data_IF_134503413301
#
_entry.id   IF_134503413301
#
_cell.length_a   1.000
_cell.length_b   1.000
_cell.length_c   1.000
_cell.angle_alpha   90.00
_cell.angle_beta   90.00
_cell.angle_gamma   90.00
#
_symmetry.space_group_name_H-M   'P 1'
#
loop_
_entity.id
_entity.type
_entity.pdbx_description
1 polymer ?
#
# COMPACT_ATOMS: atom_id res chain seq x y z
N UNK A 1 14.59 -37.65 5.47
CA UNK A 1 12.74 -37.36 4.90
C UNK A 1 13.33 -37.72 3.39
N UNK A 2 12.55 -38.55 2.92
CA UNK A 2 12.70 -38.62 1.25
C UNK A 2 12.38 -37.69 0.58
N UNK A 3 12.69 -36.66 -0.46
CA UNK A 3 11.92 -35.72 -1.35
C UNK A 3 10.70 -36.28 -2.16
N UNK A 4 9.80 -35.61 -1.80
CA UNK A 4 8.37 -35.60 -2.51
C UNK A 4 8.73 -35.13 -3.65
N UNK A 5 8.09 -35.70 -4.82
CA UNK A 5 8.41 -36.03 -6.60
C UNK A 5 7.30 -34.17 -6.92
N UNK A 6 7.51 -33.54 -7.87
CA UNK A 6 7.36 -32.81 -7.78
C UNK A 6 5.79 -32.58 -9.10
N UNK A 7 4.99 -31.55 -8.09
CA UNK A 7 3.52 -32.03 -8.41
C UNK A 7 2.96 -31.56 -9.87
N UNK A 8 2.65 -32.13 -10.77
CA UNK A 8 2.31 -32.17 -11.71
C UNK A 8 1.65 -30.90 -12.59
N UNK A 9 2.27 -31.07 -13.86
CA UNK A 9 1.82 -29.23 -14.19
C UNK A 9 0.68 -28.55 -13.72
N UNK A 10 -0.30 -29.44 -14.44
CA UNK A 10 -2.09 -29.36 -14.40
C UNK A 10 -2.32 -29.13 -12.67
N UNK A 11 -1.98 -29.33 -11.86
CA UNK A 11 -2.40 -29.32 -10.08
C UNK A 11 -1.84 -27.42 -9.67
N UNK A 12 -0.23 -27.75 -10.27
CA UNK A 12 0.12 -26.46 -10.21
C UNK A 12 -0.81 -25.37 -10.97
N UNK A 13 -1.44 -25.49 -11.79
CA UNK A 13 -2.26 -24.30 -12.54
C UNK A 13 -3.51 -24.26 -12.25
N UNK A 14 -3.94 -25.56 -11.59
CA UNK A 14 -4.96 -25.22 -10.79
C UNK A 14 -5.01 -24.32 -9.26
N UNK A 15 -3.74 -24.53 -8.92
CA UNK A 15 -3.32 -23.90 -7.62
C UNK A 15 -3.47 -22.85 -7.67
N UNK A 16 -2.73 -21.56 -8.65
CA UNK A 16 -2.35 -20.84 -9.27
C UNK A 16 -3.83 -19.91 -9.26
N UNK A 17 -4.89 -20.56 -10.29
CA UNK A 17 -5.73 -20.31 -10.30
C UNK A 17 -6.54 -20.04 -8.93
N UNK A 18 -6.82 -20.72 -8.29
CA UNK A 18 -7.35 -20.34 -6.69
C UNK A 18 -6.92 -19.50 -6.20
N UNK A 19 -5.60 -19.41 -6.37
CA UNK A 19 -4.96 -18.73 -5.38
C UNK A 19 -5.34 -17.18 -6.73
N UNK A 20 -5.11 -17.24 -7.81
CA UNK A 20 -5.86 -15.60 -8.15
C UNK A 20 -7.27 -15.29 -7.94
N UNK A 21 -7.88 -16.36 -8.16
CA UNK A 21 -9.52 -16.42 -7.52
C UNK A 21 -9.51 -15.54 -6.10
N UNK A 22 -9.03 -16.51 -5.02
CA UNK A 22 -9.13 -16.03 -3.58
C UNK A 22 -8.62 -14.36 -3.74
N UNK A 23 -7.55 -14.28 -4.41
CA UNK A 23 -6.60 -12.76 -3.65
C UNK A 23 -6.74 -12.06 -4.50
N UNK A 24 -6.14 -12.56 -5.89
CA UNK A 24 -5.71 -11.77 -6.40
C UNK A 24 -6.86 -11.17 -7.53
N UNK A 25 -7.82 -11.71 -7.44
CA UNK A 25 -8.97 -11.75 -8.71
C UNK A 25 -9.46 -10.11 -7.76
N UNK A 26 -10.14 -10.38 -6.57
CA UNK A 26 -10.37 -8.76 -6.06
C UNK A 26 -9.70 -7.50 -6.23
N UNK A 27 -7.90 -7.52 -6.14
CA UNK A 27 -7.21 -6.44 -6.70
C UNK A 27 -7.61 -6.37 -7.88
N UNK A 28 -7.43 -7.22 -8.94
CA UNK A 28 -7.87 -6.94 -10.80
C UNK A 28 -9.20 -6.63 -10.39
N UNK A 29 -9.92 -6.83 -9.79
CA UNK A 29 -11.60 -6.21 -10.03
C UNK A 29 -11.60 -4.46 -9.44
N UNK A 30 -10.55 -4.27 -8.56
CA UNK A 30 -10.97 -3.12 -8.36
C UNK A 30 -9.55 -2.12 -9.13
N UNK A 31 -8.55 -2.78 -10.22
CA UNK A 31 -7.80 -1.90 -10.78
C UNK A 31 -8.48 -1.84 -12.33
N UNK A 32 -9.29 -2.59 -12.87
CA UNK A 32 -9.99 -2.63 -13.86
C UNK A 32 -11.52 -1.47 -13.50
N UNK A 33 -11.94 -1.18 -12.26
CA UNK A 33 -12.90 -0.38 -12.27
C UNK A 33 -12.26 0.93 -11.92
N UNK A 34 -10.74 1.21 -12.41
CA UNK A 34 -10.35 2.28 -11.62
C UNK A 34 -10.62 3.03 -9.90
N UNK A 35 -10.98 1.63 -8.68
CA UNK A 35 -10.74 1.86 -7.57
C UNK A 35 -9.89 1.52 -7.08
N UNK A 36 -8.68 2.99 -7.36
CA UNK A 36 -7.65 2.61 -6.45
C UNK A 36 -7.89 2.20 -4.45
N UNK A 37 -7.12 2.16 -4.41
CA UNK A 37 -6.77 1.13 -2.66
C UNK A 37 -7.57 2.05 -1.78
N UNK A 38 -7.64 3.58 -1.34
CA UNK A 38 -8.72 4.65 -0.67
C UNK A 38 -7.69 4.66 0.23
N UNK A 39 -6.27 4.28 0.44
CA UNK A 39 -5.31 3.78 1.53
C UNK A 39 -5.14 5.30 2.02
N UNK A 40 -5.39 6.38 1.54
CA UNK A 40 -4.88 7.42 2.09
C UNK A 40 -3.91 7.86 2.01
N UNK A 41 -2.77 7.95 1.19
CA UNK A 41 -1.43 7.74 1.10
C UNK A 41 -0.52 8.18 1.85
N UNK A 42 0.00 7.89 2.80
CA UNK A 42 1.54 8.37 3.87
C UNK A 42 2.31 7.30 3.51
N UNK A 43 3.31 8.29 3.22
CA UNK A 43 4.72 7.27 2.84
C UNK A 43 5.98 7.71 4.12
N UNK A 44 6.36 6.81 4.45
CA UNK A 44 7.98 7.23 5.29
C UNK A 44 8.82 7.42 4.62
N UNK A 45 9.75 8.26 4.96
CA UNK A 45 10.55 8.91 4.18
C UNK A 45 11.90 9.13 5.49
N UNK A 46 13.24 9.05 5.24
CA UNK A 46 14.05 9.16 5.89
C UNK A 46 15.62 10.64 5.84
N UNK A 47 15.59 11.60 5.98
CA UNK A 47 16.33 12.77 5.78
C UNK A 47 17.77 12.07 7.21
N UNK A 48 18.38 12.12 6.19
CA UNK A 48 20.28 11.93 6.25
C UNK A 48 20.69 12.51 7.18
N UNK A 49 20.66 13.74 7.09
CA UNK A 49 21.23 14.92 7.34
C UNK A 49 21.16 15.48 8.65
N UNK A 50 19.59 15.20 8.71
CA UNK A 50 19.06 15.62 10.45
C UNK A 50 18.46 13.85 11.26
N UNK A 51 19.04 12.86 10.62
CA UNK A 51 18.73 11.78 11.05
C UNK A 51 17.56 11.40 11.71
N UNK A 52 16.77 11.86 11.04
CA UNK A 52 15.02 11.72 11.17
C UNK A 52 14.20 11.19 10.28
N UNK A 53 12.87 10.83 10.62
CA UNK A 53 12.06 10.06 9.69
C UNK A 53 10.72 10.78 10.03
N UNK A 54 10.10 10.84 8.55
CA UNK A 54 9.07 11.85 8.36
C UNK A 54 8.21 11.23 7.72
N UNK A 55 7.05 11.35 7.48
CA UNK A 55 5.90 11.14 6.77
C UNK A 55 5.30 12.18 5.64
N UNK A 56 5.29 11.53 4.70
CA UNK A 56 4.80 12.43 3.11
C UNK A 56 3.39 12.12 2.65
N UNK A 57 2.66 13.33 2.38
CA UNK A 57 1.06 13.06 1.57
C UNK A 57 1.18 13.38 0.12
N UNK A 58 0.15 13.79 -0.50
CA UNK A 58 -0.01 13.78 -1.35
C UNK A 58 -0.20 15.24 -1.40
N UNK A 59 0.04 16.43 -2.23
CA UNK A 59 -0.45 17.75 -2.24
C UNK A 59 -1.63 18.01 -2.06
N UNK A 60 -2.48 16.86 -2.68
CA UNK A 60 -4.23 17.75 -2.58
C UNK A 60 -4.54 15.97 -2.29
N UNK A 61 -5.17 16.37 -1.18
CA UNK A 61 -5.77 14.83 -0.15
C UNK A 61 -6.96 14.22 -0.82
N UNK A 62 -7.80 15.14 -0.94
CA UNK A 62 -9.08 15.68 -1.74
C UNK A 62 -9.08 14.72 -2.82
N UNK A 63 -8.50 15.50 -4.04
CA UNK A 63 -8.29 14.86 -5.01
C UNK A 63 -7.00 14.38 -6.13
N UNK A 64 -6.15 13.51 -5.20
CA UNK A 64 -4.95 12.61 -5.28
C UNK A 64 -4.20 12.64 -6.95
N UNK A 65 -5.39 12.43 -7.70
CA UNK A 65 -5.05 12.32 -9.00
C UNK A 65 -3.69 11.28 -9.52
N UNK A 66 -3.45 11.63 -10.64
CA UNK A 66 -1.78 10.85 -10.66
C UNK A 66 -0.98 11.71 -9.93
N UNK A 67 -0.42 10.68 -9.02
CA UNK A 67 0.68 11.24 -7.75
C UNK A 67 1.71 12.24 -8.11
N UNK A 68 1.60 13.29 -9.05
CA UNK A 68 2.94 13.87 -9.36
C UNK A 68 3.46 14.58 -8.13
N UNK A 69 2.59 15.16 -7.18
CA UNK A 69 3.02 15.94 -6.07
C UNK A 69 2.86 15.33 -4.60
N UNK A 70 4.01 15.27 -3.85
CA UNK A 70 4.17 15.27 -2.67
C UNK A 70 4.98 15.97 -1.54
N UNK A 71 4.16 16.33 -0.72
CA UNK A 71 4.83 17.09 0.18
C UNK A 71 4.76 16.48 1.96
N UNK A 72 6.00 17.02 2.53
CA UNK A 72 6.16 16.26 4.03
C UNK A 72 4.97 16.87 4.55
N UNK A 73 4.28 15.71 5.26
CA UNK A 73 3.21 16.04 6.26
C UNK A 73 3.29 16.91 7.29
N UNK A 74 2.56 17.84 7.82
CA UNK A 74 2.76 18.47 9.08
C UNK A 74 2.77 17.49 10.22
N UNK A 75 3.63 17.52 11.25
CA UNK A 75 3.28 17.40 12.54
C UNK A 75 2.25 18.05 13.14
N UNK A 76 0.56 17.28 12.72
CA UNK A 76 -0.30 18.29 14.07
C UNK A 76 0.30 18.65 14.90
N UNK A 77 0.60 19.77 15.31
CA UNK A 77 1.39 20.39 16.15
C UNK A 77 -0.13 20.53 17.51
N UNK A 78 0.88 19.47 18.42
CA UNK A 78 0.05 18.96 19.43
C UNK A 78 -1.27 20.30 20.27
N UNK A 79 -2.29 20.78 19.49
CA UNK A 79 -3.04 21.56 20.33
C UNK A 79 -2.95 21.02 21.92
N UNK A 80 -1.96 22.18 22.47
CA UNK A 80 -2.25 22.30 24.17
C UNK A 80 -3.67 22.54 24.42
N UNK A 81 -4.20 21.09 24.58
CA UNK A 81 -5.34 20.82 25.28
C UNK A 81 -5.25 20.88 26.63
N UNK A 82 -5.08 22.42 27.55
CA UNK A 82 -4.97 22.58 28.54
C UNK A 82 -5.81 21.49 29.50
N UNK A 83 -5.88 20.75 30.07
CA UNK A 83 -5.91 20.78 31.56
C UNK A 83 -5.17 20.99 32.57
N UNK A 84 -4.59 21.89 32.87
CA UNK A 84 -5.39 21.96 34.62
C UNK A 84 -5.60 21.07 35.62
#
# INVERSE_FOLDING_TARGET
VPASPPPRWADRRIEDVRFARRHLGPWIGRRLTGRSSGDGRWGAQFDAATASAFWITPADASAPGPVTGWRRAAAEEGTDRGAR
#
